data_IF_338117775380
#
_entry.id   IF_338117775380
#
_cell.length_a   1.000
_cell.length_b   1.000
_cell.length_c   1.000
_cell.angle_alpha   90.00
_cell.angle_beta   90.00
_cell.angle_gamma   90.00
#
_symmetry.space_group_name_H-M   'P 1'
#
loop_
_entity.id
_entity.type
_entity.pdbx_description
1 polymer ?
#
# COMPACT_ATOMS: atom_id res chain seq x y z
N UNK A 1 1.75 -15.95 -17.87
CA UNK A 1 3.70 -16.03 -17.92
C UNK A 1 4.38 -14.86 -17.94
N UNK A 2 3.41 -13.98 -18.72
CA UNK A 2 4.21 -12.68 -19.85
C UNK A 2 4.62 -11.39 -18.43
N UNK A 3 3.76 -11.22 -17.28
CA UNK A 3 3.43 -9.97 -16.66
C UNK A 3 4.85 -10.00 -15.32
N UNK A 4 5.04 -11.03 -14.80
CA UNK A 4 6.19 -11.53 -13.95
C UNK A 4 8.06 -11.04 -14.61
N UNK A 5 7.78 -11.67 -16.32
CA UNK A 5 8.73 -11.85 -16.91
C UNK A 5 9.21 -9.88 -17.06
N UNK A 6 8.05 -9.33 -17.16
CA UNK A 6 8.19 -7.75 -17.77
C UNK A 6 8.46 -6.97 -16.07
N UNK A 7 8.07 -7.34 -14.87
CA UNK A 7 7.83 -6.72 -13.89
C UNK A 7 9.81 -6.91 -13.34
N UNK A 8 10.57 -8.20 -13.91
CA UNK A 8 11.89 -8.78 -13.60
C UNK A 8 13.08 -7.91 -14.49
N UNK A 9 12.50 -7.74 -15.56
CA UNK A 9 13.29 -6.52 -16.35
C UNK A 9 13.15 -5.46 -16.44
N UNK A 10 11.75 -4.75 -16.12
CA UNK A 10 11.89 -3.42 -15.31
C UNK A 10 12.48 -3.47 -14.38
N UNK A 11 12.33 -3.73 -13.31
CA UNK A 11 13.21 -3.92 -11.74
C UNK A 11 14.87 -3.75 -12.42
N UNK A 12 14.86 -4.73 -12.99
CA UNK A 12 16.63 -5.09 -13.82
C UNK A 12 17.47 -3.66 -14.08
N UNK A 13 16.57 -3.27 -15.40
CA UNK A 13 16.79 -2.10 -16.08
C UNK A 13 16.75 -1.22 -14.89
N UNK A 14 16.18 -0.37 -14.08
CA UNK A 14 15.93 0.55 -13.00
C UNK A 14 17.33 0.16 -12.40
N UNK A 15 17.81 -0.50 -11.52
CA UNK A 15 18.74 -1.34 -10.73
C UNK A 15 19.90 -1.29 -11.19
N UNK A 16 19.91 -0.87 -12.62
CA UNK A 16 21.61 -0.73 -13.25
C UNK A 16 21.57 1.17 -13.52
N UNK A 17 20.47 2.39 -13.30
CA UNK A 17 20.34 3.33 -13.56
C UNK A 17 21.12 3.81 -12.01
N UNK A 18 21.87 4.89 -12.23
CA UNK A 18 22.66 5.70 -11.15
C UNK A 18 21.85 6.53 -10.51
N UNK A 19 21.67 6.40 -9.29
CA UNK A 19 20.96 7.59 -8.25
C UNK A 19 19.78 6.66 -7.26
N UNK A 20 19.59 7.10 -6.47
CA UNK A 20 18.81 6.69 -5.29
C UNK A 20 17.23 6.24 -5.71
N UNK A 21 16.54 7.38 -6.99
CA UNK A 21 14.96 7.12 -6.92
C UNK A 21 15.05 6.01 -8.08
N UNK A 22 15.86 6.03 -9.25
CA UNK A 22 15.34 4.57 -9.86
C UNK A 22 15.58 2.79 -9.14
N UNK A 23 16.96 2.96 -8.46
CA UNK A 23 17.08 1.93 -7.43
C UNK A 23 16.68 1.65 -6.46
N UNK A 24 14.77 3.12 -5.55
CA UNK A 24 14.37 2.62 -4.80
C UNK A 24 12.77 1.91 -5.53
N UNK A 25 12.77 2.68 -7.16
CA UNK A 25 11.44 1.74 -8.01
C UNK A 25 12.01 0.36 -8.07
N UNK A 26 13.26 -0.11 -8.50
CA UNK A 26 13.42 -1.14 -9.03
C UNK A 26 13.09 -2.38 -7.49
N UNK A 27 13.73 -1.93 -6.46
CA UNK A 27 12.99 -2.24 -4.81
C UNK A 27 12.18 -2.42 -4.97
N UNK A 28 10.92 -1.52 -5.40
CA UNK A 28 9.32 -1.54 -5.12
C UNK A 28 8.98 -2.60 -5.74
N UNK A 29 9.06 -2.80 -6.89
CA UNK A 29 8.93 -3.66 -8.55
C UNK A 29 9.00 -4.86 -8.11
N UNK A 30 10.44 -4.98 -7.47
CA UNK A 30 10.96 -6.65 -6.50
C UNK A 30 10.09 -6.88 -5.74
N UNK A 31 9.58 -6.06 -5.05
CA UNK A 31 8.83 -6.00 -3.15
C UNK A 31 7.15 -6.43 -3.77
N UNK A 32 6.59 -5.92 -4.96
CA UNK A 32 5.47 -6.26 -5.36
C UNK A 32 5.21 -7.61 -5.82
N UNK A 33 6.66 -7.91 -6.52
CA UNK A 33 6.62 -9.15 -7.12
C UNK A 33 6.44 -10.36 -6.00
N UNK A 34 7.46 -9.99 -4.78
CA UNK A 34 7.41 -11.22 -3.88
C UNK A 34 5.68 -10.91 -3.15
N UNK A 35 5.37 -9.91 -2.70
CA UNK A 35 4.26 -9.50 -2.03
C UNK A 35 2.97 -10.95 -2.98
N UNK A 36 2.79 -10.54 -4.19
CA UNK A 36 1.88 -11.27 -5.08
C UNK A 36 2.27 -12.73 -5.20
N UNK A 37 3.49 -12.84 -4.37
CA UNK A 37 4.06 -14.76 -4.73
C UNK A 37 3.60 -15.23 -3.44
N UNK A 38 2.70 -14.30 -2.61
CA UNK A 38 3.10 -14.77 -0.97
C UNK A 38 3.82 -14.66 -0.26
N UNK A 39 4.95 -13.69 -0.46
CA UNK A 39 6.60 -14.34 -0.10
C UNK A 39 6.57 -12.80 0.80
N UNK A 40 5.84 -12.91 1.90
CA UNK A 40 6.10 -11.47 2.36
C UNK A 40 6.85 -10.84 3.04
N UNK A 41 7.67 -12.06 4.10
CA UNK A 41 8.91 -11.34 4.74
C UNK A 41 9.87 -10.88 3.56
N UNK A 42 10.31 -11.52 2.66
CA UNK A 42 11.24 -10.76 1.28
C UNK A 42 10.53 -10.11 0.84
N UNK A 43 9.20 -9.53 0.49
CA UNK A 43 8.13 -8.56 0.17
C UNK A 43 8.75 -7.03 0.98
N UNK A 44 9.01 -7.41 2.34
CA UNK A 44 9.34 -6.59 3.35
C UNK A 44 10.74 -5.94 3.13
N UNK A 45 11.51 -6.88 3.07
CA UNK A 45 12.64 -6.46 2.56
C UNK A 45 12.98 -6.08 1.67
N UNK A 46 12.58 -6.17 0.42
CA UNK A 46 12.83 -4.99 -0.27
C UNK A 46 12.20 -3.59 -0.54
N UNK A 47 10.85 -3.71 0.14
CA UNK A 47 10.10 -2.80 0.57
C UNK A 47 11.40 -1.58 1.86
N UNK A 48 11.33 -2.03 2.94
CA UNK A 48 12.55 -1.74 3.43
C UNK A 48 13.75 -1.15 3.17
N UNK A 49 14.27 -1.38 1.52
CA UNK A 49 15.18 -1.64 1.46
C UNK A 49 15.33 -0.34 0.59
N UNK A 50 14.01 -0.17 -0.30
CA UNK A 50 13.54 1.07 -1.31
C UNK A 50 13.54 2.20 -0.64
N UNK A 51 12.97 1.82 0.97
CA UNK A 51 12.26 3.21 1.69
C UNK A 51 13.94 3.90 2.52
N UNK A 52 14.84 3.31 2.63
CA UNK A 52 16.27 3.50 2.72
C UNK A 52 17.08 4.61 1.88
N UNK A 53 16.30 4.30 0.55
CA UNK A 53 17.03 4.71 -0.82
C UNK A 53 16.18 6.44 -0.56
N UNK A 54 14.88 5.58 -0.91
CA UNK A 54 13.92 7.02 -1.08
C UNK A 54 12.57 7.37 0.02
N UNK A 55 12.56 7.83 0.65
CA UNK A 55 11.29 8.15 1.55
C UNK A 55 10.04 8.30 0.87
N UNK A 56 9.47 7.15 0.14
CA UNK A 56 8.26 7.50 -0.40
C UNK A 56 6.64 7.32 0.27
N UNK A 57 5.71 8.10 -0.69
CA UNK A 57 4.33 7.88 -0.19
C UNK A 57 4.33 6.48 -0.50
N UNK A 58 4.54 6.03 -1.70
CA UNK A 58 4.13 4.86 -1.65
C UNK A 58 5.52 3.39 -1.36
N UNK A 59 6.39 3.80 -0.88
CA UNK A 59 6.91 2.75 -0.28
C UNK A 59 6.76 2.82 1.28
N UNK A 60 6.10 3.24 1.62
CA UNK A 60 5.24 3.44 2.91
C UNK A 60 4.08 2.77 3.14
N UNK A 61 3.46 2.74 1.80
CA UNK A 61 1.96 2.04 0.93
C UNK A 61 2.55 0.73 1.19
N UNK A 62 3.17 0.79 0.59
CA UNK A 62 3.76 -0.95 0.70
C UNK A 62 4.22 -1.47 1.72
N UNK A 63 5.01 -1.06 2.30
CA UNK A 63 5.28 -1.04 3.63
C UNK A 63 4.35 -1.94 5.08
N UNK A 64 3.27 -0.87 4.75
CA UNK A 64 2.28 -0.60 5.54
C UNK A 64 1.49 -2.26 5.05
N UNK A 65 1.17 -2.79 3.81
CA UNK A 65 0.50 -4.06 3.53
C UNK A 65 1.64 -4.83 3.63
N UNK A 66 2.91 -5.13 3.67
CA UNK A 66 3.64 -5.83 3.70
C UNK A 66 3.11 -6.47 5.49
N UNK A 67 3.71 -5.21 6.31
CA UNK A 67 3.49 -5.46 7.53
C UNK A 67 2.01 -6.10 8.08
N UNK A 68 0.85 -5.53 7.40
CA UNK A 68 -0.34 -6.06 7.76
C UNK A 68 -0.71 -7.54 7.24
N UNK A 69 -0.34 -7.86 6.31
CA UNK A 69 0.13 -9.45 5.49
C UNK A 69 0.74 -10.55 6.60
N UNK A 70 2.00 -10.33 7.51
CA UNK A 70 2.65 -10.70 8.45
C UNK A 70 2.10 -10.25 10.09
N UNK A 71 0.87 -9.45 9.95
CA UNK A 71 0.09 -9.34 10.95
C UNK A 71 0.94 -8.30 12.02
N UNK A 72 1.83 -7.98 11.48
CA UNK A 72 2.51 -6.59 12.50
C UNK A 72 1.47 -5.49 12.34
N UNK A 73 0.52 -5.80 13.12
CA UNK A 73 -0.42 -4.53 13.27
C UNK A 73 0.13 -3.32 13.56
N UNK A 74 0.73 -2.66 14.79
CA UNK A 74 1.42 -1.31 15.05
C UNK A 74 1.98 -0.83 13.75
N UNK A 75 3.37 -1.70 13.42
CA UNK A 75 4.00 -1.47 12.66
C UNK A 75 3.27 -0.49 11.15
N UNK A 76 2.46 -1.77 10.86
CA UNK A 76 1.21 -1.45 9.73
C UNK A 76 0.56 -0.12 9.47
N UNK A 77 0.01 0.03 10.86
CA UNK A 77 -0.90 1.20 11.39
C UNK A 77 -0.06 2.68 11.22
N UNK A 78 1.76 2.37 11.56
CA UNK A 78 2.34 3.55 11.48
C UNK A 78 2.18 3.98 10.52
N UNK A 79 2.81 3.15 9.35
CA UNK A 79 3.23 3.21 7.80
C UNK A 79 1.25 3.85 7.17
N UNK A 80 0.66 3.54 7.56
CA UNK A 80 -0.52 3.64 6.84
C UNK A 80 -0.62 5.55 7.84
N UNK A 81 -0.72 5.64 9.33
CA UNK A 81 -0.77 7.00 9.56
C UNK A 81 0.44 7.88 8.96
N UNK A 82 1.38 7.62 7.85
CA UNK A 82 1.91 8.20 7.81
C UNK A 82 2.02 8.61 6.12
N UNK A 83 1.08 7.24 5.37
CA UNK A 83 0.36 8.07 4.61
C UNK A 83 -0.60 8.91 4.75
N UNK A 84 -1.54 8.89 5.36
CA UNK A 84 -2.48 9.71 5.28
C UNK A 84 -2.00 11.20 5.77
N UNK A 85 -0.78 11.31 6.56
CA UNK A 85 -0.07 12.34 7.21
C UNK A 85 0.43 13.42 5.77
N UNK A 86 0.43 12.82 4.69
CA UNK A 86 1.44 13.08 3.44
C UNK A 86 0.77 12.29 2.40
N UNK A 87 -1.15 13.26 2.61
CA UNK A 87 -1.85 12.58 1.46
C UNK A 87 -1.67 13.61 0.78
N UNK A 88 -0.75 14.71 0.45
CA UNK A 88 -0.39 15.43 -0.66
C UNK A 88 0.21 15.12 -1.95
N UNK A 89 1.30 14.22 -1.29
CA UNK A 89 2.10 13.54 -2.15
C UNK A 89 1.70 12.12 -2.77
N UNK A 90 0.37 11.97 -2.15
CA UNK A 90 -0.48 10.94 -2.64
C UNK A 90 -0.90 11.05 -4.11
N UNK A 91 -1.00 12.52 -4.25
CA UNK A 91 -1.60 12.89 -5.66
C UNK A 91 -0.56 13.10 -6.74
N UNK A 92 0.88 13.37 -6.70
CA UNK A 92 1.63 13.14 -7.44
C UNK A 92 2.35 12.01 -7.42
N UNK A 93 1.92 10.63 -7.44
CA UNK A 93 2.76 9.19 -6.63
C UNK A 93 3.68 8.97 -8.30
N UNK A 94 3.09 9.43 -9.47
CA UNK A 94 3.94 9.13 -10.30
C UNK A 94 3.86 10.54 -10.97
N UNK A 95 5.22 10.80 -12.01
CA UNK A 95 5.77 11.79 -12.16
C UNK A 95 4.59 12.36 -13.60
N UNK A 96 3.54 11.74 -13.36
CA UNK A 96 2.54 12.20 -14.49
C UNK A 96 1.34 12.77 -14.15
N UNK A 97 0.64 13.75 -15.14
CA UNK A 97 -0.59 14.82 -14.94
C UNK A 97 -1.42 14.17 -13.86
N UNK A 98 -1.80 12.68 -13.83
CA UNK A 98 -2.91 12.24 -13.12
C UNK A 98 -3.26 11.98 -12.26
N UNK A 99 -4.66 12.61 -11.38
CA UNK A 99 -4.44 12.43 -10.15
C UNK A 99 -4.42 11.36 -9.85
N UNK A 100 -3.62 10.80 -8.56
CA UNK A 100 -3.79 9.45 -8.53
C UNK A 100 -3.82 8.95 -6.82
N UNK A 101 -5.12 10.47 -6.70
CA UNK A 101 -5.87 9.98 -5.32
C UNK A 101 -6.65 9.24 -5.57
N UNK A 102 -7.09 8.01 -6.08
CA UNK A 102 -7.62 6.65 -5.68
C UNK A 102 -6.86 6.07 -4.82
N UNK A 103 -5.42 5.89 -4.69
CA UNK A 103 -4.97 5.66 -3.98
C UNK A 103 -4.76 5.97 -2.25
N UNK A 104 -5.36 7.18 -1.95
CA UNK A 104 -5.40 7.24 -1.01
C UNK A 104 -6.92 6.61 -0.34
N UNK A 105 -7.79 6.40 -0.88
CA UNK A 105 -9.30 5.62 -0.52
C UNK A 105 -8.61 4.45 0.22
N UNK A 106 -7.96 3.15 -0.40
CA UNK A 106 -7.52 2.29 0.02
C UNK A 106 -6.59 2.59 1.41
N UNK A 107 -6.02 3.50 1.75
CA UNK A 107 -5.46 3.61 2.72
C UNK A 107 -6.14 3.35 4.22
N UNK A 108 -7.20 4.66 4.21
CA UNK A 108 -8.27 4.03 4.83
C UNK A 108 -8.70 2.74 5.45
N UNK A 109 -8.69 2.06 4.15
CA UNK A 109 -8.91 0.39 4.41
C UNK A 109 -8.23 -0.14 5.17
N UNK A 110 -7.19 -0.18 4.87
CA UNK A 110 -5.85 -0.69 5.19
C UNK A 110 -5.47 -0.20 7.02
N UNK A 111 -5.75 1.09 7.01
CA UNK A 111 -5.34 1.51 8.55
C UNK A 111 -6.60 0.80 9.35
N UNK A 112 -8.04 0.59 9.00
CA UNK A 112 -9.11 0.50 9.46
C UNK A 112 -8.43 -1.22 9.85
N UNK A 113 -8.03 -2.39 8.57
CA UNK A 113 -8.04 -3.53 9.06
C UNK A 113 -6.15 -3.68 10.07
N UNK A 114 -5.25 -2.85 10.16
CA UNK A 114 -4.44 -2.96 11.48
C UNK A 114 -4.74 -2.56 12.79
N UNK A 115 -6.05 -1.27 12.62
CA UNK A 115 -6.23 -1.54 13.90
C UNK A 115 -7.42 -2.16 14.63
N UNK A 116 -8.02 -2.83 13.47
CA UNK A 116 -8.73 -4.30 13.98
C UNK A 116 -7.92 -4.85 14.61
N UNK A 117 -6.95 -5.78 13.69
CA UNK A 117 -5.88 -6.31 14.52
C UNK A 117 -5.46 -5.84 15.67
N UNK A 118 -5.51 -4.79 16.35
CA UNK A 118 -5.35 -4.28 16.93
C UNK A 118 -6.03 -4.11 18.35
N UNK A 119 -7.23 -4.25 17.96
CA UNK A 119 -8.64 -4.28 18.90
C UNK A 119 -8.64 -3.13 19.33
N UNK A 120 -8.31 -1.94 17.70
CA UNK A 120 -8.57 -1.01 18.35
C UNK A 120 -10.21 0.16 18.18
N UNK A 121 -11.05 0.82 19.18
CA UNK A 121 -12.39 0.79 18.38
C UNK A 121 -12.53 1.99 17.31
N UNK A 122 -11.32 2.67 16.82
CA UNK A 122 -11.15 3.58 15.57
C UNK A 122 -11.23 2.59 14.34
N UNK A 123 -11.00 1.51 14.41
CA UNK A 123 -11.24 0.35 12.72
C UNK A 123 -12.26 0.56 12.16
N UNK A 124 -13.32 0.61 12.77
CA UNK A 124 -15.05 1.01 11.98
C UNK A 124 -14.96 2.32 11.17
N UNK A 125 -13.94 3.39 12.31
CA UNK A 125 -14.17 4.67 11.74
C UNK A 125 -13.60 5.16 10.47
N UNK A 126 -12.84 4.28 10.35
CA UNK A 126 -11.98 4.41 8.65
C UNK A 126 -12.05 3.52 7.87
N UNK A 127 -12.99 2.00 8.01
CA UNK A 127 -14.23 1.75 7.33
C UNK A 127 -15.29 2.51 6.94
N UNK A 128 -15.64 3.33 7.47
CA UNK A 128 -16.63 4.57 7.23
C UNK A 128 -15.72 5.69 5.65
N UNK A 129 -14.90 6.23 6.75
CA UNK A 129 -14.32 7.39 5.58
C UNK A 129 -13.75 6.55 4.77
N UNK A 130 -13.13 5.17 4.39
CA UNK A 130 -13.02 4.60 3.21
C UNK A 130 -14.23 4.34 2.30
N UNK A 131 -15.35 4.51 2.48
CA UNK A 131 -16.97 3.94 2.04
C UNK A 131 -17.31 5.50 1.79
N UNK A 132 -17.18 6.23 2.51
CA UNK A 132 -17.35 8.00 1.88
C UNK A 132 -16.30 7.85 1.01
N UNK A 133 -15.15 8.21 0.87
CA UNK A 133 -14.86 8.33 -0.40
C UNK A 133 -14.54 7.37 -1.91
N UNK A 134 -15.12 6.36 -1.15
CA UNK A 134 -15.74 5.17 -3.00
C UNK A 134 -17.58 4.96 -2.77
N UNK A 135 -17.87 6.27 -3.67
CA UNK A 135 -19.33 6.47 -4.48
C UNK A 135 -19.39 5.16 -5.51
N UNK A 136 -19.22 3.94 -5.18
CA UNK A 136 -19.00 2.77 -6.42
C UNK A 136 -20.11 2.06 -5.72
N UNK A 137 -20.77 1.57 -6.93
CA UNK A 137 -21.52 0.21 -6.70
C UNK A 137 -20.97 -0.74 -5.71
N UNK A 138 -21.29 -1.59 -4.82
CA UNK A 138 -20.57 -2.64 -4.02
C UNK A 138 -20.46 -3.48 -5.11
N UNK A 139 -21.26 -4.25 -6.07
CA UNK A 139 -20.52 -5.01 -6.95
C UNK A 139 -19.52 -5.13 -7.64
N UNK A 140 -18.83 -3.62 -7.53
CA UNK A 140 -18.08 -3.37 -8.31
C UNK A 140 -16.25 -3.02 -7.57
N UNK A 141 -16.36 -3.13 -6.43
CA UNK A 141 -15.59 -3.45 -5.44
C UNK A 141 -15.36 -4.23 -4.43
N UNK A 142 -14.62 -4.89 -4.01
CA UNK A 142 -14.75 -6.00 -3.12
C UNK A 142 -14.27 -5.28 -2.00
N UNK A 143 -12.97 -4.91 -1.81
CA UNK A 143 -12.82 -4.09 -0.77
C UNK A 143 -14.69 -3.22 -0.26
N UNK A 144 -14.96 -2.45 -0.91
CA UNK A 144 -15.98 -1.65 -0.38
C UNK A 144 -17.05 -2.65 0.52
N UNK A 145 -17.52 -3.75 -0.56
CA UNK A 145 -18.18 -4.94 0.35
C UNK A 145 -17.68 -5.29 1.28
N UNK A 146 -16.28 -5.34 1.64
CA UNK A 146 -15.47 -6.35 3.00
C UNK A 146 -16.04 -4.47 3.75
N UNK A 147 -15.26 -3.29 3.96
CA UNK A 147 -15.54 -2.74 4.52
C UNK A 147 -16.98 -2.07 5.47
N UNK A 148 -18.48 -2.68 4.36
CA UNK A 148 -19.29 -2.76 4.67
C UNK A 148 -19.74 -3.83 5.80
N UNK A 149 -19.28 -4.75 5.38
CA UNK A 149 -19.76 -5.97 6.78
C UNK A 149 -19.10 -5.65 8.21
N UNK A 150 -17.79 -5.39 7.99
CA UNK A 150 -16.82 -4.77 8.89
C UNK A 150 -17.50 -3.35 9.65
N UNK A 151 -18.37 -2.59 8.96
CA UNK A 151 -18.96 -1.85 9.84
C UNK A 151 -20.59 -2.42 10.45
N UNK A 152 -21.18 -3.29 9.77
CA UNK A 152 -22.28 -3.73 10.42
C UNK A 152 -22.44 -4.65 11.56
N UNK A 153 -21.10 -5.48 11.78
CA UNK A 153 -20.63 -6.83 12.86
C UNK A 153 -20.67 -6.16 14.09
N UNK A 154 -21.24 -6.24 15.08
CA UNK A 154 -21.50 -6.22 16.40
C UNK A 154 -20.61 -6.41 16.93
#
# INVERSE_FOLDING_TARGET
>A
AGLGAKAGAAAAQLSAQVGAVPQAYARLIEGETAFRAGRFSEALERFQAAQKLVDTWLGRLALGRAYLALKAYAEASSEFDACLKRAGEATAVFLDEAPTWRYIAPVYFYLGRAQQGLNSPAARDRFREFLALRNWPATKDPLAAEARKLTTSR
#
